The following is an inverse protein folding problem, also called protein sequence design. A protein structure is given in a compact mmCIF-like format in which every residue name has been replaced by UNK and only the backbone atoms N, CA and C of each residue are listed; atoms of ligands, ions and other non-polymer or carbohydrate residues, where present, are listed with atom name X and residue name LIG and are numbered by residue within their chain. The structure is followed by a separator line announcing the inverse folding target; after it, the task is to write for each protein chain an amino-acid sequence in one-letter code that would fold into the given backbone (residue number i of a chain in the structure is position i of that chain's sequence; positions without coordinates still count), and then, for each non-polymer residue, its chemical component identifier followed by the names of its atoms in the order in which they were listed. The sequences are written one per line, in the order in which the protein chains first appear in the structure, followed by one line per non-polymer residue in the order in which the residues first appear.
data_IF_381296377772
#
_entry.id   IF_381296377772
#
_cell.length_a   1.000
_cell.length_b   1.000
_cell.length_c   1.000
_cell.angle_alpha   90.00
_cell.angle_beta   90.00
_cell.angle_gamma   90.00
#
_symmetry.space_group_name_H-M   'P 1'
#
loop_
_entity.id
_entity.type
_entity.pdbx_description
1 polymer ?
#
# COMPACT_ATOMS: atom_id res chain seq x y z
N UNK A 1 12.22 9.94 -4.98
CA UNK A 1 12.60 9.22 -3.37
C UNK A 1 11.85 7.87 -3.35
N UNK A 2 12.28 7.12 -4.08
CA UNK A 2 10.94 5.91 -3.17
C UNK A 2 10.79 5.55 -2.02
N UNK A 3 9.87 6.24 -1.11
CA UNK A 3 9.76 5.50 0.10
C UNK A 3 9.06 3.97 -0.39
N UNK A 4 9.67 3.17 0.70
CA UNK A 4 9.73 1.65 0.29
C UNK A 4 8.20 1.52 1.11
N UNK A 5 7.51 0.80 0.67
CA UNK A 5 6.47 -0.05 1.35
C UNK A 5 7.03 -0.06 3.08
N UNK A 6 8.07 -1.24 2.93
CA UNK A 6 8.22 -1.64 4.19
C UNK A 6 8.81 -0.36 5.36
N UNK A 7 9.16 0.56 4.79
CA UNK A 7 9.38 1.80 5.78
C UNK A 7 8.16 2.37 6.27
N UNK A 8 6.90 2.26 5.77
CA UNK A 8 5.45 2.97 5.60
C UNK A 8 5.20 1.62 6.98
N UNK A 9 5.51 0.17 6.89
CA UNK A 9 4.30 -0.52 7.96
C UNK A 9 5.38 -0.37 8.88
N UNK A 10 6.79 -0.04 8.76
CA UNK A 10 7.76 -0.02 10.46
C UNK A 10 6.86 1.70 11.03
N UNK A 11 6.65 2.22 10.08
CA UNK A 11 6.37 3.85 10.71
C UNK A 11 5.11 3.37 11.11
N UNK A 12 4.49 2.79 10.89
CA UNK A 12 2.64 2.40 11.40
C UNK A 12 3.07 1.47 12.46
N UNK A 13 3.93 0.50 12.84
CA UNK A 13 3.97 -0.32 13.79
C UNK A 13 4.86 0.67 15.26
N UNK A 14 5.08 1.52 14.64
CA UNK A 14 6.04 2.39 15.85
C UNK A 14 5.05 3.21 16.15
N UNK A 15 4.22 3.58 15.49
CA UNK A 15 2.71 4.84 15.60
C UNK A 15 1.73 3.77 16.90
N UNK A 16 1.62 2.88 16.21
CA UNK A 16 0.56 1.93 16.88
C UNK A 16 1.31 1.45 18.49
N UNK A 17 2.50 1.18 18.54
CA UNK A 17 3.30 1.43 19.93
C UNK A 17 3.03 2.34 20.61
N UNK A 18 3.39 3.55 20.07
CA UNK A 18 3.43 5.01 20.42
C UNK A 18 2.35 5.04 21.14
N UNK A 19 0.78 4.82 20.39
CA UNK A 19 -0.52 4.52 21.19
C UNK A 19 -0.77 4.19 22.69
N UNK A 20 -0.01 3.06 22.74
CA UNK A 20 -0.21 1.74 23.74
C UNK A 20 0.75 2.95 24.88
N UNK A 21 0.90 4.11 24.78
CA UNK A 21 1.86 4.75 26.32
C UNK A 21 0.56 5.44 27.04
N UNK A 22 0.89 5.03 28.21
CA UNK A 22 -0.21 6.02 28.87
C UNK A 22 0.32 7.20 29.04
N UNK A 23 1.15 7.75 28.91
CA UNK A 23 1.72 9.05 29.48
C UNK A 23 1.36 10.10 28.78
N UNK A 24 0.47 9.56 27.42
CA UNK A 24 0.09 10.44 25.70
C UNK A 24 -1.13 11.26 26.77
N UNK A 25 -1.29 12.77 25.95
CA UNK A 25 -2.57 13.40 26.31
C UNK A 25 -3.34 13.03 25.11
N UNK A 26 -4.64 13.66 25.38
CA UNK A 26 -5.88 13.05 24.48
C UNK A 26 -5.18 14.15 22.69
N UNK A 27 -4.47 14.77 23.10
CA UNK A 27 -4.33 15.23 22.47
C UNK A 27 -3.30 15.31 21.28
N UNK A 28 -2.05 14.32 21.74
CA UNK A 28 -1.15 13.96 21.32
C UNK A 28 -2.04 11.98 20.19
N UNK A 29 -2.63 12.01 21.15
CA UNK A 29 -3.81 10.34 20.67
C UNK A 29 -4.58 10.54 19.51
N UNK A 30 -4.71 11.95 19.40
CA UNK A 30 -5.47 12.52 18.27
C UNK A 30 -5.01 12.50 17.29
N UNK A 31 -3.12 13.23 17.16
CA UNK A 31 -2.43 13.29 16.26
C UNK A 31 -1.81 12.25 15.40
N UNK A 32 -1.52 11.34 16.72
CA UNK A 32 -0.72 9.96 16.08
C UNK A 32 -2.15 8.81 15.51
N UNK A 33 -3.55 8.80 16.07
CA UNK A 33 -4.28 8.31 15.45
C UNK A 33 -4.55 8.94 14.06
N UNK A 34 -4.55 10.03 13.87
CA UNK A 34 -4.32 11.34 12.22
C UNK A 34 -3.27 10.55 11.43
N UNK A 35 -1.71 10.41 11.87
CA UNK A 35 -1.05 10.05 11.37
C UNK A 35 -1.22 9.01 11.01
N UNK A 36 -1.31 7.71 11.83
CA UNK A 36 -1.83 6.51 11.43
C UNK A 36 -2.51 6.05 10.07
N UNK A 37 -4.17 6.94 10.51
CA UNK A 37 -5.01 6.75 9.05
C UNK A 37 -4.31 7.20 7.31
N UNK A 38 -3.57 8.53 7.52
CA UNK A 38 -2.57 8.67 6.63
C UNK A 38 -1.51 7.68 6.09
N UNK A 39 -0.94 7.07 6.97
CA UNK A 39 0.09 6.26 6.86
C UNK A 39 -0.73 4.67 6.00
N UNK A 40 -1.89 4.20 6.47
CA UNK A 40 -2.60 3.35 5.86
C UNK A 40 -2.91 3.25 4.48
N UNK A 41 -3.40 4.99 4.40
CA UNK A 41 -4.14 5.31 3.31
C UNK A 41 -3.18 4.92 2.11
N UNK A 42 -1.79 5.42 2.05
CA UNK A 42 -0.83 5.52 1.56
C UNK A 42 -0.24 4.39 1.11
N UNK A 43 -0.14 3.35 2.02
CA UNK A 43 0.15 1.89 1.83
C UNK A 43 -1.06 1.11 0.82
N UNK A 44 -1.80 1.31 1.37
CA UNK A 44 -3.35 0.84 0.31
C UNK A 44 -3.19 1.29 -1.18
N UNK A 45 -3.03 2.53 -1.26
CA UNK A 45 -2.82 3.25 -2.99
C UNK A 45 -1.68 2.75 -2.90
N UNK A 46 -0.42 2.32 -2.75
CA UNK A 46 0.45 2.11 -3.00
C UNK A 46 0.50 0.61 -3.54
N UNK A 47 -0.28 -0.30 -3.07
CA UNK A 47 -0.54 -1.91 -3.04
C UNK A 47 -1.57 -1.94 -4.64
N UNK A 48 -2.56 -1.20 -4.62
CA UNK A 48 -3.47 -1.14 -5.50
C UNK A 48 -2.56 -0.50 -6.64
N UNK A 49 -1.72 0.16 -6.46
CA UNK A 49 -1.21 1.37 -7.89
C UNK A 49 -0.03 0.08 -8.26
N UNK A 50 0.71 -0.69 -7.14
CA UNK A 50 1.40 -2.20 -7.98
C UNK A 50 0.39 -3.20 -8.39
N UNK A 51 -0.61 -3.36 -7.82
CA UNK A 51 -1.51 -4.34 -8.19
C UNK A 51 -2.40 -4.01 -9.95
N UNK A 52 -2.54 -2.93 -9.98
CA UNK A 52 -2.85 -2.65 -11.30
C UNK A 52 -1.68 -2.69 -11.98
N UNK A 53 -0.43 -2.37 -12.05
CA UNK A 53 0.98 -2.62 -13.33
C UNK A 53 0.86 -4.24 -12.96
N UNK A 54 0.34 -5.17 -12.21
CA UNK A 54 0.42 -6.31 -13.04
C UNK A 54 -0.85 -6.87 -13.58
N UNK A 55 -2.05 -6.06 -13.30
CA UNK A 55 -3.01 -6.61 -14.35
C UNK A 55 -2.51 -5.95 -15.98
N UNK A 56 -1.97 -4.95 -16.16
CA UNK A 56 -1.79 -4.99 -17.73
C UNK A 56 -0.89 -5.90 -18.54
N UNK A 57 -0.09 -6.39 -17.36
CA UNK A 57 0.80 -7.82 -18.32
C UNK A 57 0.05 -9.01 -18.85
N UNK A 58 -0.71 -9.01 -18.46
CA UNK A 58 -1.41 -10.27 -18.92
C UNK A 58 -2.90 -10.67 -20.31
N UNK A 59 -2.56 -9.88 -21.21
CA UNK A 59 -3.38 -9.84 -22.23
C UNK A 59 -2.76 -11.17 -22.76
N UNK A 60 -2.98 -12.45 -23.14
CA UNK A 60 -2.52 -13.56 -23.69
C UNK A 60 -2.78 -12.97 -25.08
N UNK A 61 -2.05 -13.07 -26.35
CA UNK A 61 -1.81 -12.44 -27.55
C UNK A 61 -2.36 -14.24 -28.33
N UNK A 62 -4.01 -14.86 -28.18
CA UNK A 62 -3.78 -16.11 -28.62
C UNK A 62 -3.94 -16.05 -30.23
N UNK A 63 -2.64 -16.69 -30.26
CA UNK A 63 -1.55 -16.60 -31.79
C UNK A 63 -2.03 -18.16 -32.46
N UNK A 64 -3.49 -18.96 -32.17
CA UNK A 64 -3.86 -20.09 -32.83
C UNK A 64 -5.20 -20.12 -33.91
N UNK A 65 -4.90 -18.79 -34.36
CA UNK A 65 -6.35 -19.36 -35.22
C UNK A 65 -6.08 -18.48 -36.80
N UNK A 66 -4.85 -18.31 -37.12
CA UNK A 66 -4.64 -18.11 -38.59
C UNK A 66 -3.46 -18.14 -39.52
N UNK A 67 -3.97 -19.76 -39.19
CA UNK A 67 -3.05 -20.50 -40.20
C UNK A 67 -3.56 -22.49 -40.13
N UNK A 68 -4.91 -21.43 -41.03
CA UNK A 68 -5.61 -22.78 -41.78
C UNK A 68 -6.35 -22.18 -42.69
N UNK A 69 -5.31 -22.36 -44.00
CA UNK A 69 -5.76 -21.91 -44.88
C UNK A 69 -4.57 -22.52 -45.87
N UNK A 70 -4.83 -23.28 -46.53
CA UNK A 70 -4.50 -23.64 -47.77
C UNK A 70 -4.83 -25.08 -47.68
#
# INVERSE_FOLDING_TARGET
MVLKIEGLKETRSFYNWKLKDKGLTERQRNEFSKALKIIEKIIKEKEESGERRKHKKFIPYDHKAIFQNI
#
